data_IF_779937070213
#
_entry.id   IF_779937070213
#
_cell.length_a   1.000
_cell.length_b   1.000
_cell.length_c   1.000
_cell.angle_alpha   90.00
_cell.angle_beta   90.00
_cell.angle_gamma   90.00
#
_symmetry.space_group_name_H-M   'P 1'
#
loop_
_entity.id
_entity.type
_entity.pdbx_description
1 polymer ?
#
# COMPACT_ATOMS: atom_id res chain seq x y z
N UNK A 1 -9.09 17.67 -12.10
CA UNK A 1 -8.70 17.46 -10.79
C UNK A 1 -7.11 18.04 -10.21
N UNK A 2 -7.86 19.36 -10.26
CA UNK A 2 -6.11 20.48 -10.23
C UNK A 2 -5.59 19.12 -8.74
N UNK A 3 -4.49 18.65 -9.07
CA UNK A 3 -3.80 18.19 -7.84
C UNK A 3 -2.78 19.53 -7.70
N UNK A 4 -2.90 19.81 -6.72
CA UNK A 4 -2.22 20.78 -5.82
C UNK A 4 -1.26 21.55 -6.38
N UNK A 5 -0.79 23.08 -6.98
CA UNK A 5 0.55 23.61 -7.38
C UNK A 5 1.31 23.56 -6.12
N UNK A 6 2.79 23.14 -6.52
CA UNK A 6 3.78 23.42 -5.92
C UNK A 6 3.73 23.75 -4.61
N UNK A 7 3.18 23.70 -3.16
CA UNK A 7 3.09 24.07 -2.26
C UNK A 7 4.58 23.98 -1.44
N UNK A 8 5.36 25.01 -1.42
CA UNK A 8 6.29 25.08 -0.62
C UNK A 8 5.52 24.77 1.01
N UNK A 9 5.77 24.21 1.69
CA UNK A 9 6.07 23.80 3.01
C UNK A 9 6.98 24.30 3.66
N UNK A 10 6.93 25.44 4.76
CA UNK A 10 7.49 26.23 5.35
C UNK A 10 8.90 25.23 5.90
N UNK A 11 8.88 24.02 6.49
CA UNK A 11 10.07 22.82 6.53
C UNK A 11 10.86 22.39 5.67
N UNK A 12 9.95 21.75 4.50
CA UNK A 12 10.63 20.34 3.76
C UNK A 12 9.95 21.48 2.10
N UNK A 13 10.96 20.80 1.24
CA UNK A 13 10.35 20.78 -0.35
C UNK A 13 9.78 19.79 -0.79
N UNK A 14 9.05 20.12 -1.49
CA UNK A 14 8.09 18.53 -1.97
C UNK A 14 8.40 18.84 -3.39
N UNK A 15 8.82 17.91 -4.30
CA UNK A 15 8.95 17.94 -5.93
C UNK A 15 8.15 16.75 -6.56
N UNK A 16 7.23 17.21 -7.36
CA UNK A 16 6.38 16.02 -7.98
C UNK A 16 6.93 15.59 -9.03
N UNK A 17 6.85 14.00 -8.90
CA UNK A 17 7.64 13.11 -10.08
C UNK A 17 6.95 13.20 -11.76
N UNK A 18 6.13 14.26 -12.08
CA UNK A 18 5.83 14.39 -13.23
C UNK A 18 4.49 13.25 -13.76
N UNK A 19 4.14 12.57 -13.04
CA UNK A 19 2.80 11.76 -13.36
C UNK A 19 1.51 12.43 -12.29
N UNK A 20 0.28 11.44 -12.63
CA UNK A 20 -0.83 11.85 -11.87
C UNK A 20 -0.59 11.60 -10.13
N UNK A 21 0.43 10.66 -9.90
CA UNK A 21 1.19 10.80 -8.40
C UNK A 21 2.38 10.79 -7.93
N UNK A 22 3.05 10.95 -6.96
CA UNK A 22 4.07 11.08 -6.61
C UNK A 22 5.00 12.46 -6.48
N UNK A 23 5.36 12.30 -5.23
CA UNK A 23 6.81 13.57 -5.19
C UNK A 23 7.47 13.28 -4.36
N UNK A 24 9.51 13.34 -4.60
CA UNK A 24 10.44 13.35 -3.62
C UNK A 24 10.02 14.35 -2.66
N UNK A 25 10.41 14.12 -1.24
CA UNK A 25 10.59 14.90 -0.19
C UNK A 25 12.09 15.31 0.00
N UNK A 26 12.53 16.62 0.09
CA UNK A 26 13.88 16.81 0.40
C UNK A 26 13.61 17.76 1.87
N UNK A 27 14.75 18.35 2.34
CA UNK A 27 15.05 18.76 3.34
C UNK A 27 14.81 17.83 4.92
N UNK A 28 13.96 16.45 4.81
CA UNK A 28 13.96 15.84 6.16
C UNK A 28 14.98 14.85 5.69
N UNK A 29 15.40 14.18 7.77
CA UNK A 29 16.20 13.31 7.63
C UNK A 29 15.59 11.96 8.31
N UNK A 30 14.67 11.22 7.92
CA UNK A 30 13.76 10.00 8.53
C UNK A 30 14.69 8.99 9.87
N UNK A 31 15.97 9.39 9.57
CA UNK A 31 16.80 8.81 11.07
C UNK A 31 16.50 9.47 12.15
N UNK A 32 16.29 10.92 12.01
CA UNK A 32 16.47 12.24 13.33
C UNK A 32 14.95 11.72 13.98
N UNK A 33 14.87 12.29 15.06
CA UNK A 33 13.48 13.06 15.58
C UNK A 33 12.84 13.86 15.03
N UNK A 34 11.85 14.14 14.14
CA UNK A 34 11.08 15.46 13.45
C UNK A 34 10.19 15.77 14.49
N UNK A 35 10.33 16.83 14.54
CA UNK A 35 9.18 17.93 15.13
C UNK A 35 7.78 17.42 14.40
N UNK A 36 6.65 18.30 15.84
CA UNK A 36 5.53 18.48 14.74
C UNK A 36 5.14 18.39 13.61
N UNK A 37 5.73 19.52 13.24
CA UNK A 37 5.38 20.72 12.29
C UNK A 37 6.05 19.96 10.77
N UNK A 38 7.26 19.31 10.93
CA UNK A 38 7.62 18.42 10.04
C UNK A 38 7.01 17.29 9.68
N UNK A 39 6.47 16.59 10.87
CA UNK A 39 6.03 14.97 10.45
C UNK A 39 4.63 15.62 9.72
N UNK A 40 3.70 16.96 10.20
CA UNK A 40 2.42 17.18 9.72
C UNK A 40 2.51 17.32 8.06
N UNK A 41 3.83 18.09 7.85
CA UNK A 41 4.40 18.78 6.49
C UNK A 41 4.85 17.38 5.83
N UNK A 42 4.99 16.40 6.43
CA UNK A 42 5.39 14.90 5.27
C UNK A 42 3.87 14.17 5.13
N UNK A 43 3.13 14.30 5.94
CA UNK A 43 1.59 13.51 6.11
C UNK A 43 0.94 14.24 5.45
N UNK A 44 0.70 15.41 5.32
CA UNK A 44 0.40 16.51 3.88
C UNK A 44 0.50 16.31 2.68
N UNK A 45 1.85 15.87 2.72
CA UNK A 45 2.58 16.06 1.42
C UNK A 45 2.33 14.82 0.73
N UNK A 46 2.08 13.66 1.87
CA UNK A 46 1.96 12.16 1.55
C UNK A 46 0.55 12.09 0.69
N UNK A 47 -0.43 12.86 1.63
CA UNK A 47 -1.84 13.10 1.54
C UNK A 47 -2.22 13.80 -0.01
N UNK A 48 -1.63 14.64 -0.32
CA UNK A 48 -1.69 15.32 -1.82
C UNK A 48 -0.87 14.75 -2.94
N UNK A 49 0.03 13.85 -2.90
CA UNK A 49 0.70 13.32 -3.71
C UNK A 49 0.45 11.64 -3.66
N UNK A 50 -0.08 11.47 -2.94
CA UNK A 50 -0.31 9.21 -2.72
C UNK A 50 0.75 8.56 -2.47
N UNK A 51 1.98 8.97 -3.00
CA UNK A 51 2.86 8.42 -2.97
C UNK A 51 4.57 9.34 -2.90
N UNK A 52 5.01 9.21 -1.91
CA UNK A 52 6.40 9.98 -1.85
C UNK A 52 7.84 9.16 -1.56
N UNK A 53 8.62 9.81 -2.01
CA UNK A 53 10.08 8.99 -1.36
C UNK A 53 11.08 10.24 -1.32
N UNK A 54 11.77 9.80 -0.26
CA UNK A 54 12.81 9.96 0.55
C UNK A 54 14.04 9.54 0.11
N UNK A 55 15.11 10.18 -0.95
CA UNK A 55 16.42 9.77 -1.49
C UNK A 55 17.80 9.42 -0.89
N UNK A 56 18.48 8.34 -1.40
CA UNK A 56 19.70 8.43 -0.67
C UNK A 56 19.70 8.39 1.15
N UNK A 57 18.60 7.77 1.89
CA UNK A 57 18.91 7.63 2.96
C UNK A 57 18.90 6.40 3.32
N UNK A 58 20.36 5.20 3.80
CA UNK A 58 20.02 4.77 4.69
C UNK A 58 19.76 4.34 6.05
N UNK A 59 18.89 3.53 6.06
CA UNK A 59 18.34 3.34 7.41
C UNK A 59 18.27 1.63 7.92
N UNK A 60 18.85 1.99 9.59
CA UNK A 60 18.68 0.69 10.11
C UNK A 60 16.81 0.18 10.51
N UNK A 61 16.24 -1.52 10.32
CA UNK A 61 15.30 -1.50 10.49
C UNK A 61 14.58 -0.81 11.74
N UNK A 62 15.25 -0.37 12.88
CA UNK A 62 14.93 0.34 14.03
C UNK A 62 14.36 1.65 13.48
N UNK A 63 15.45 2.28 12.74
CA UNK A 63 14.95 3.67 12.17
C UNK A 63 13.84 3.80 11.15
N UNK A 64 13.34 2.56 10.61
CA UNK A 64 12.80 1.99 9.54
C UNK A 64 11.23 2.13 9.89
N UNK A 65 11.15 1.38 11.42
CA UNK A 65 10.16 1.70 12.33
C UNK A 65 9.46 2.81 12.88
N UNK A 66 10.56 3.38 13.22
CA UNK A 66 10.02 4.70 14.13
C UNK A 66 10.17 5.56 12.77
N UNK A 67 10.38 5.82 12.27
CA UNK A 67 9.69 7.00 10.87
C UNK A 67 8.59 6.42 10.97
N UNK A 68 8.47 5.40 10.59
CA UNK A 68 6.62 4.93 9.90
C UNK A 68 5.50 5.17 11.60
N UNK A 69 6.21 5.34 12.66
CA UNK A 69 5.00 5.60 13.50
C UNK A 69 4.65 7.06 13.11
N UNK A 70 5.26 7.97 12.56
CA UNK A 70 5.05 9.37 11.97
C UNK A 70 3.14 9.64 11.25
N UNK A 71 3.11 8.31 10.51
CA UNK A 71 1.53 7.80 9.57
C UNK A 71 0.49 6.96 11.10
N UNK A 72 0.83 6.63 11.25
CA UNK A 72 0.12 5.77 12.46
C UNK A 72 0.74 4.66 13.11
N UNK A 73 -0.45 3.81 14.09
CA UNK A 73 0.06 2.39 14.67
C UNK A 73 0.35 1.59 13.94
N UNK A 74 1.52 0.53 14.17
CA UNK A 74 2.59 0.24 13.71
C UNK A 74 1.36 -1.24 14.00
N UNK A 75 1.29 -2.11 12.73
CA UNK A 75 0.62 -3.46 12.99
C UNK A 75 2.14 -4.74 12.42
N UNK A 76 1.85 -5.61 13.28
CA UNK A 76 2.91 -6.89 12.96
C UNK A 76 2.08 -7.24 12.29
N UNK A 77 3.07 -7.78 10.84
CA UNK A 77 2.64 -8.20 9.50
C UNK A 77 2.65 -9.68 9.28
N UNK A 78 1.42 -10.01 8.99
CA UNK A 78 0.83 -11.81 9.02
C UNK A 78 1.42 -12.67 8.97
N UNK A 79 2.53 -12.39 7.78
CA UNK A 79 3.61 -13.97 7.17
C UNK A 79 4.26 -13.51 8.81
N UNK A 80 4.22 -14.32 9.27
CA UNK A 80 5.31 -14.66 10.83
C UNK A 80 6.79 -15.04 10.29
N UNK A 81 7.23 -16.05 8.79
CA UNK A 81 8.02 -16.24 8.73
C UNK A 81 9.13 -15.12 8.14
N UNK A 82 8.54 -14.05 7.44
CA UNK A 82 9.15 -12.79 6.84
C UNK A 82 9.38 -11.65 7.84
N UNK A 83 8.94 -11.67 9.29
CA UNK A 83 8.77 -10.80 10.31
C UNK A 83 10.53 -10.41 10.78
N UNK A 84 10.79 -9.34 11.22
CA UNK A 84 12.06 -9.41 11.72
C UNK A 84 11.99 -10.08 13.07
N UNK A 85 12.76 -11.06 13.58
CA UNK A 85 12.68 -11.41 14.69
C UNK A 85 12.49 -9.98 16.19
N UNK A 86 12.89 -9.28 15.90
CA UNK A 86 13.03 -8.23 17.57
C UNK A 86 12.37 -7.01 17.07
N UNK A 87 12.05 -7.03 15.82
CA UNK A 87 10.82 -5.68 15.19
C UNK A 87 9.78 -6.54 14.39
N UNK A 88 8.62 -6.80 15.20
CA UNK A 88 7.83 -7.65 14.45
C UNK A 88 6.91 -6.98 13.29
N UNK A 89 6.51 -5.43 13.37
CA UNK A 89 6.11 -5.02 12.40
C UNK A 89 7.33 -4.38 10.67
N UNK A 90 8.61 -4.97 10.55
CA UNK A 90 9.59 -4.59 10.00
C UNK A 90 9.34 -6.33 9.45
N UNK A 91 9.34 -6.17 8.10
CA UNK A 91 9.32 -7.60 7.00
C UNK A 91 10.39 -7.14 5.86
N UNK A 92 11.63 -8.19 6.03
CA UNK A 92 12.38 -8.13 5.25
C UNK A 92 12.27 -9.01 3.98
N UNK A 93 12.27 -8.08 2.88
CA UNK A 93 11.71 -8.43 1.42
C UNK A 93 13.05 -8.52 0.60
N UNK A 94 13.09 -10.20 0.25
CA UNK A 94 14.26 -10.32 -0.52
C UNK A 94 13.96 -11.93 -1.43
N UNK A 95 14.30 -11.91 -2.29
CA UNK A 95 14.41 -13.07 -3.33
C UNK A 95 15.86 -13.96 -2.82
N UNK A 96 16.66 -13.87 -1.92
CA UNK A 96 17.04 -14.78 -1.43
C UNK A 96 16.54 -15.91 0.25
N UNK A 97 16.79 -16.92 0.20
CA UNK A 97 16.74 -17.86 1.50
C UNK A 97 17.53 -17.85 2.47
N UNK A 98 17.13 -18.37 3.63
CA UNK A 98 18.43 -18.06 4.71
C UNK A 98 19.79 -18.56 4.37
N UNK A 99 19.84 -19.34 3.29
CA UNK A 99 21.51 -19.52 2.98
C UNK A 99 22.21 -18.93 1.66
N UNK A 100 21.35 -17.66 1.08
CA UNK A 100 21.50 -16.53 0.19
C UNK A 100 21.38 -17.42 -1.15
N UNK A 101 20.57 -18.41 -0.99
CA UNK A 101 19.97 -18.70 -2.76
C UNK A 101 19.23 -18.42 -3.08
N UNK A 102 18.69 -18.29 -4.78
CA UNK A 102 17.49 -17.89 -4.77
C UNK A 102 16.10 -18.58 -4.08
N UNK A 103 15.25 -17.55 -4.05
CA UNK A 103 13.98 -17.75 -3.66
C UNK A 103 12.64 -17.76 -4.46
N UNK A 104 12.61 -18.21 -5.59
CA UNK A 104 11.65 -17.73 -6.05
C UNK A 104 10.48 -17.42 -6.06
N UNK A 105 9.58 -18.23 -4.43
CA UNK A 105 8.79 -17.31 -3.82
C UNK A 105 9.03 -15.73 -3.08
N UNK A 106 9.74 -15.76 -2.75
CA UNK A 106 10.45 -14.46 -2.79
C UNK A 106 10.19 -13.27 -3.64
N UNK A 107 10.80 -13.76 -4.72
CA UNK A 107 11.15 -12.64 -6.10
C UNK A 107 9.95 -13.10 -6.23
N UNK A 108 8.46 -14.00 -6.31
CA UNK A 108 7.25 -13.43 -6.76
C UNK A 108 6.65 -12.79 -6.17
N UNK A 109 6.72 -11.72 -5.53
CA UNK A 109 5.86 -11.26 -4.56
C UNK A 109 5.73 -10.08 -5.30
N UNK A 110 4.77 -8.80 -4.96
CA UNK A 110 4.20 -8.09 -5.91
C UNK A 110 3.87 -7.82 -7.33
N UNK A 111 3.94 -8.65 -7.74
CA UNK A 111 3.68 -9.29 -9.48
C UNK A 111 2.15 -8.64 -10.05
N UNK A 112 1.24 -8.42 -9.11
CA UNK A 112 -0.05 -8.13 -9.41
C UNK A 112 -0.36 -6.97 -8.92
N UNK A 113 -1.21 -6.53 -9.26
CA UNK A 113 -1.75 -5.06 -9.15
C UNK A 113 -2.70 -5.29 -7.69
N UNK A 114 -2.35 -4.69 -6.56
CA UNK A 114 -3.44 -4.48 -5.36
C UNK A 114 -2.88 -3.51 -4.35
N UNK A 115 -3.60 -3.61 -3.42
CA UNK A 115 -3.80 -2.22 -1.92
C UNK A 115 -3.51 -3.27 -1.00
N UNK A 116 -2.45 -2.74 -0.20
CA UNK A 116 -2.17 -3.63 1.05
C UNK A 116 -2.82 -3.84 2.42
N UNK A 117 -3.25 -4.78 2.70
CA UNK A 117 -4.20 -5.01 3.89
C UNK A 117 -5.58 -4.70 3.70
N UNK A 118 -6.30 -4.67 2.64
CA UNK A 118 -7.45 -4.54 2.20
C UNK A 118 -8.59 -5.57 2.68
N UNK A 119 -8.10 -7.04 2.93
CA UNK A 119 -7.84 -8.04 3.87
C UNK A 119 -8.41 -7.46 5.49
N UNK A 120 -8.43 -6.54 5.83
CA UNK A 120 -8.18 -6.43 7.00
C UNK A 120 -9.72 -5.02 7.24
N UNK A 121 -10.48 -5.16 8.37
CA UNK A 121 -11.91 -4.37 8.39
C UNK A 121 -11.20 -3.09 8.68
N UNK A 122 -10.36 -3.02 9.17
CA UNK A 122 -9.37 -1.50 8.98
C UNK A 122 -8.00 -1.80 7.94
N UNK A 123 -7.90 -1.12 6.80
CA UNK A 123 -7.07 -1.22 6.19
C UNK A 123 -5.94 -0.18 6.47
N UNK A 124 -4.60 -0.36 6.95
CA UNK A 124 -3.56 0.60 6.83
C UNK A 124 -3.75 1.79 6.09
N UNK A 125 -3.32 3.19 6.66
CA UNK A 125 -3.14 4.27 6.10
C UNK A 125 -2.22 4.19 4.97
N UNK A 126 -1.07 3.87 5.34
CA UNK A 126 0.35 3.46 4.51
C UNK A 126 1.01 2.01 4.58
N UNK A 127 1.83 1.81 3.28
CA UNK A 127 2.83 1.01 3.39
C UNK A 127 4.41 1.97 3.20
N UNK A 128 5.13 1.84 4.39
CA UNK A 128 6.63 2.25 3.86
C UNK A 128 7.76 1.25 3.43
N UNK A 129 8.01 1.13 2.14
CA UNK A 129 9.55 0.35 1.49
C UNK A 129 10.85 1.15 2.18
N UNK A 130 11.54 0.51 2.32
CA UNK A 130 12.68 0.89 2.34
C UNK A 130 14.08 0.10 1.66
N UNK A 131 14.45 0.49 0.44
CA UNK A 131 15.27 -0.36 -0.75
C UNK A 131 16.77 -0.45 0.23
N UNK A 132 17.05 -1.55 0.29
CA UNK A 132 18.63 -1.93 0.74
C UNK A 132 19.38 -2.37 -0.34
N UNK A 133 18.95 -3.10 -1.10
CA UNK A 133 19.72 -3.41 -2.46
C UNK A 133 18.35 -3.01 -3.48
N UNK A 134 18.98 -2.68 -4.64
CA UNK A 134 18.44 -2.41 -5.96
C UNK A 134 19.14 -3.07 -7.00
N UNK A 135 18.45 -3.65 -7.81
CA UNK A 135 18.74 -4.28 -9.67
C UNK A 135 19.44 -2.95 -10.02
N UNK A 136 20.78 -3.16 -10.88
CA UNK A 136 20.91 -2.42 -12.11
C UNK A 136 20.21 -2.08 -12.54
N UNK A 137 19.23 -2.81 -12.99
CA UNK A 137 17.86 -2.27 -14.29
C UNK A 137 16.95 -3.30 -13.53
N UNK A 138 15.31 -2.85 -13.97
CA UNK A 138 14.05 -3.45 -13.41
C UNK A 138 13.77 -3.21 -12.36
N UNK A 139 12.98 -4.23 -11.87
CA UNK A 139 12.38 -3.87 -10.74
C UNK A 139 11.76 -2.85 -10.41
N UNK A 140 11.04 -2.27 -11.18
CA UNK A 140 10.15 -1.12 -10.71
C UNK A 140 9.17 -1.14 -10.25
N UNK A 141 8.58 -0.66 -9.15
CA UNK A 141 6.81 -0.74 -8.44
C UNK A 141 6.36 0.19 -9.04
N UNK A 142 5.03 -0.18 -9.49
CA UNK A 142 4.23 1.07 -10.57
C UNK A 142 2.92 1.19 -9.31
N UNK A 143 2.06 2.59 -9.22
CA UNK A 143 1.62 3.02 -8.80
C UNK A 143 0.51 3.48 -9.50
N UNK A 144 -0.61 3.32 -9.09
CA UNK A 144 -1.87 3.62 -10.01
C UNK A 144 -2.46 4.66 -9.17
N UNK A 145 -3.22 5.86 -9.18
CA UNK A 145 -4.04 7.05 -8.76
C UNK A 145 -5.21 5.99 -8.70
N UNK A 146 -5.66 5.80 -7.36
CA UNK A 146 -7.43 5.28 -7.71
C UNK A 146 -8.55 6.41 -7.77
N UNK A 147 -8.25 7.25 -7.41
CA UNK A 147 -8.95 8.43 -7.31
C UNK A 147 -9.11 9.50 -8.90
N UNK A 148 -8.20 9.22 -9.79
CA UNK A 148 -8.35 9.01 -10.80
C UNK A 148 -8.55 8.08 -11.47
N UNK A 149 -8.52 6.92 -11.29
CA UNK A 149 -9.21 5.83 -11.94
C UNK A 149 -11.23 5.83 -11.72
N UNK A 150 -11.74 5.99 -10.19
CA UNK A 150 -12.76 6.92 -10.38
C UNK A 150 -13.61 7.94 -11.05
N UNK A 151 -12.77 8.80 -11.24
CA UNK A 151 -13.10 9.99 -11.81
C UNK A 151 -13.34 9.57 -13.32
N UNK A 152 -12.20 9.20 -13.80
CA UNK A 152 -12.13 8.75 -15.43
C UNK A 152 -13.05 7.21 -15.82
N UNK A 153 -13.95 6.97 -14.77
CA UNK A 153 -14.84 5.95 -15.05
C UNK A 153 -15.84 6.09 -15.87
N UNK A 154 -16.13 5.62 -16.84
CA UNK A 154 -17.31 5.84 -17.73
C UNK A 154 -18.21 5.84 -16.50
N UNK A 155 -19.62 6.34 -17.23
CA UNK A 155 -20.77 7.32 -16.21
C UNK A 155 -21.99 5.70 -15.95
N UNK A 156 -21.88 4.90 -17.20
CA UNK A 156 -22.52 3.43 -16.95
C UNK A 156 -21.68 2.25 -15.81
N UNK A 157 -20.76 2.40 -16.31
CA UNK A 157 -19.77 1.94 -14.50
C UNK A 157 -20.03 1.99 -13.60
N UNK A 158 -20.23 3.23 -13.65
CA UNK A 158 -20.31 4.18 -12.25
C UNK A 158 -21.98 3.78 -11.53
N UNK A 159 -22.57 3.64 -12.19
CA UNK A 159 -23.87 3.33 -12.22
C UNK A 159 -24.08 1.98 -11.30
N UNK A 160 -23.27 0.80 -12.19
CA UNK A 160 -23.47 -0.66 -12.39
C UNK A 160 -22.40 -0.66 -10.36
N UNK A 161 -21.72 -0.12 -10.11
CA UNK A 161 -20.80 -0.36 -8.94
C UNK A 161 -20.83 1.00 -7.94
N UNK A 162 -21.77 1.71 -8.09
CA UNK A 162 -22.70 2.55 -6.85
C UNK A 162 -23.02 2.00 -5.66
N UNK A 163 -22.81 2.08 -4.67
CA UNK A 163 -23.52 1.57 -3.35
C UNK A 163 -22.99 0.00 -3.07
N UNK A 164 -22.66 -0.77 -4.27
CA UNK A 164 -21.93 -2.36 -4.05
C UNK A 164 -20.27 -2.24 -2.68
N UNK A 165 -20.63 -3.30 -2.63
CA UNK A 165 -19.39 -4.23 -1.79
C UNK A 165 -18.75 -4.97 -2.46
N UNK A 166 -17.51 -5.04 -2.16
CA UNK A 166 -16.85 -6.26 -2.35
C UNK A 166 -16.15 -6.91 -1.18
N UNK A 167 -16.31 -8.64 -1.12
CA UNK A 167 -15.55 -9.42 -0.20
C UNK A 167 -13.98 -9.51 -0.39
N UNK A 168 -13.09 -9.49 0.55
CA UNK A 168 -11.70 -9.32 0.41
C UNK A 168 -11.58 -10.25 1.33
N UNK A 169 -10.31 -11.25 0.76
CA UNK A 169 -9.89 -12.38 1.49
C UNK A 169 -8.30 -12.15 1.32
N UNK A 170 -6.95 -12.32 2.51
CA UNK A 170 -5.46 -12.53 2.54
C UNK A 170 -5.03 -12.89 1.08
N UNK A 171 -5.29 -14.29 0.89
CA UNK A 171 -5.24 -14.94 -0.43
C UNK A 171 -5.98 -14.65 -2.25
N UNK A 172 -7.23 -13.69 -1.82
CA UNK A 172 -8.22 -13.45 -3.38
C UNK A 172 -8.70 -14.77 -3.54
N UNK A 173 -8.87 -14.97 -4.68
CA UNK A 173 -9.06 -15.81 -5.12
C UNK A 173 -8.49 -16.86 -6.08
N UNK A 174 -7.30 -16.82 -6.55
CA UNK A 174 -6.18 -17.45 -6.75
C UNK A 174 -5.18 -18.07 -5.56
N UNK A 175 -5.64 -18.13 -4.31
CA UNK A 175 -5.08 -18.63 -3.32
C UNK A 175 -3.25 -18.33 -2.92
N UNK A 176 -3.08 -17.48 -4.08
CA UNK A 176 -1.45 -16.93 -3.60
C UNK A 176 -1.04 -16.14 -2.62
N UNK A 177 0.39 -16.91 -2.57
CA UNK A 177 0.91 -16.71 -0.72
C UNK A 177 0.17 -17.59 0.04
N UNK A 178 -0.47 -18.77 0.16
CA UNK A 178 -0.59 -20.04 0.92
C UNK A 178 0.37 -20.37 1.83
N UNK A 179 1.65 -20.27 1.26
CA UNK A 179 2.91 -21.22 2.18
C UNK A 179 3.25 -20.12 2.79
N UNK A 180 3.01 -18.92 2.88
CA UNK A 180 3.46 -17.59 3.34
C UNK A 180 2.76 -17.49 4.80
N UNK A 181 2.02 -17.62 4.84
CA UNK A 181 0.40 -17.58 5.64
C UNK A 181 0.07 -19.00 6.53
N UNK A 182 0.57 -19.50 7.34
CA UNK A 182 0.07 -20.86 8.31
C UNK A 182 -1.77 -21.02 8.25
N UNK A 183 -2.11 -22.42 8.10
CA UNK A 183 -3.09 -22.77 7.40
C UNK A 183 -4.08 -22.08 9.02
N UNK A 184 -3.65 -21.83 10.13
CA UNK A 184 -3.97 -21.76 11.60
C UNK A 184 -4.25 -19.98 11.55
N UNK A 185 -3.81 -19.51 10.97
CA UNK A 185 -3.71 -17.83 11.24
C UNK A 185 -4.63 -17.35 9.99
N UNK A 186 -4.55 -18.51 8.83
CA UNK A 186 -5.93 -18.20 7.65
C UNK A 186 -7.20 -18.30 8.14
N UNK A 187 -7.32 -19.39 9.07
CA UNK A 187 -8.30 -20.06 9.76
C UNK A 187 -8.98 -18.46 10.96
N UNK A 188 -8.27 -17.80 11.48
CA UNK A 188 -8.39 -16.56 12.15
C UNK A 188 -8.68 -15.42 11.48
N UNK A 189 -8.50 -15.74 10.04
CA UNK A 189 -8.97 -14.15 9.54
C UNK A 189 -10.27 -14.13 8.14
N UNK A 190 -11.67 -14.01 9.50
CA UNK A 190 -12.61 -13.46 8.28
C UNK A 190 -12.50 -12.61 6.90
N UNK A 191 -13.00 -13.10 6.05
CA UNK A 191 -13.28 -11.80 5.04
C UNK A 191 -14.25 -11.16 5.29
N UNK A 192 -13.60 -10.00 5.00
CA UNK A 192 -14.34 -8.89 5.14
C UNK A 192 -14.64 -8.14 4.03
N UNK A 193 -15.79 -6.93 4.15
CA UNK A 193 -16.52 -6.64 3.15
C UNK A 193 -16.06 -4.73 3.54
N UNK A 194 -16.07 -4.22 2.20
CA UNK A 194 -15.48 -3.00 1.75
C UNK A 194 -16.71 -2.50 0.61
N UNK A 195 -16.58 -0.83 0.73
CA UNK A 195 -17.45 -0.46 -0.34
C UNK A 195 -16.63 -0.61 -1.61
N UNK A 196 -17.17 -0.92 -3.13
CA UNK A 196 -15.88 -1.04 -4.03
C UNK A 196 -15.69 0.50 -4.26
N UNK A 197 -16.31 1.55 -4.48
CA UNK A 197 -15.76 2.89 -4.53
C UNK A 197 -15.93 3.31 -3.31
N UNK A 198 -14.78 3.17 -2.13
CA UNK A 198 -14.51 3.91 -1.29
C UNK A 198 -13.99 5.23 -1.23
N UNK A 199 -14.88 5.99 0.38
CA UNK A 199 -14.58 7.28 0.63
C UNK A 199 -13.20 7.53 1.57
N UNK A 200 -11.94 8.17 0.88
CA UNK A 200 -11.04 8.16 1.91
C UNK A 200 -11.07 9.25 3.12
N UNK A 201 -10.60 8.84 4.51
CA UNK A 201 -11.21 9.35 5.50
C UNK A 201 -10.75 10.43 5.60
N UNK A 202 -9.47 10.94 5.01
CA UNK A 202 -9.10 11.87 5.58
C UNK A 202 -9.43 13.33 4.37
N UNK A 203 -8.94 12.77 3.41
CA UNK A 203 -9.50 13.99 1.90
C UNK A 203 -10.97 13.76 1.51
N UNK A 204 -11.76 12.77 1.84
CA UNK A 204 -13.33 12.61 1.56
C UNK A 204 -13.28 12.09 -0.27
N UNK A 205 -12.21 12.07 -1.13
CA UNK A 205 -11.96 11.76 -2.15
C UNK A 205 -12.88 10.11 -2.28
N UNK A 206 -13.35 10.24 -3.57
CA UNK A 206 -14.07 8.49 -3.56
C UNK A 206 -12.58 7.60 -4.50
N UNK A 207 -12.48 6.67 -4.25
CA UNK A 207 -11.61 5.94 -4.93
C UNK A 207 -11.76 4.40 -5.28
N UNK A 208 -11.32 4.04 -6.33
CA UNK A 208 -11.61 2.17 -6.70
C UNK A 208 -11.07 1.55 -5.98
N UNK A 209 -12.00 0.55 -4.52
CA UNK A 209 -11.16 -0.09 -4.06
C UNK A 209 -11.32 -1.35 -3.87
N UNK A 210 -11.27 -1.90 -5.25
CA UNK A 210 -11.10 -3.38 -5.54
C UNK A 210 -9.81 -3.81 -6.15
N UNK A 211 -9.02 -5.09 -6.12
CA UNK A 211 -8.18 -5.20 -6.81
C UNK A 211 -8.30 -6.62 -6.86
N UNK A 212 -7.57 -7.44 -8.15
CA UNK A 212 -6.99 -8.77 -8.47
C UNK A 212 -6.55 -9.71 -7.31
N UNK A 213 -5.79 -9.44 -6.64
CA UNK A 213 -4.84 -9.94 -5.63
C UNK A 213 -6.28 -10.29 -4.45
N UNK A 214 -7.13 -9.88 -3.66
CA UNK A 214 -7.21 -9.70 -2.65
C UNK A 214 -8.86 -9.69 -2.87
N UNK A 215 -9.56 -8.98 -3.70
CA UNK A 215 -11.02 -8.82 -4.05
C UNK A 215 -11.39 -10.32 -4.30
N UNK A 216 -12.27 -11.05 -3.96
CA UNK A 216 -12.93 -12.17 -4.30
C UNK A 216 -14.26 -12.28 -5.38
N UNK A 217 -15.31 -11.59 -4.68
CA UNK A 217 -16.73 -11.12 -5.59
C UNK A 217 -17.02 -9.17 -5.24
N UNK A 218 -17.85 -9.12 -5.98
CA UNK A 218 -18.74 -8.47 -5.67
C UNK A 218 -19.89 -9.13 -5.22
N UNK A 219 -20.55 -8.50 -4.13
CA UNK A 219 -21.48 -8.67 -3.04
C UNK A 219 -22.92 -9.05 -3.57
N UNK A 220 -23.78 -9.81 -3.78
CA UNK A 220 -24.92 -9.83 -4.42
C UNK A 220 -25.02 -10.12 -6.30
N UNK A 221 -24.03 -10.56 -7.13
CA UNK A 221 -23.50 -10.34 -7.75
C UNK A 221 -23.49 -12.24 -8.47
N UNK A 222 -24.04 -13.00 -9.22
CA UNK A 222 -23.63 -14.35 -9.88
C UNK A 222 -21.58 -14.03 -10.00
N UNK A 223 -20.76 -15.35 -9.77
CA UNK A 223 -19.77 -15.37 -9.93
C UNK A 223 -19.15 -14.85 -11.68
N UNK A 224 -19.46 -14.93 -12.30
CA UNK A 224 -19.37 -14.29 -13.71
C UNK A 224 -19.39 -13.08 -14.32
N UNK A 225 -20.32 -12.53 -13.47
CA UNK A 225 -20.86 -11.33 -13.68
C UNK A 225 -20.07 -10.36 -12.58
N UNK A 226 -20.08 -11.13 -11.54
CA UNK A 226 -18.96 -10.09 -10.44
C UNK A 226 -17.24 -10.40 -11.18
N UNK A 227 -16.93 -11.26 -12.04
CA UNK A 227 -15.71 -11.15 -12.79
C UNK A 227 -15.79 -10.51 -13.97
N UNK A 228 -16.88 -9.87 -14.11
CA UNK A 228 -16.63 -9.01 -15.41
C UNK A 228 -16.93 -7.84 -15.11
N UNK A 229 -16.96 -7.42 -13.90
CA UNK A 229 -17.31 -6.25 -13.33
C UNK A 229 -16.03 -5.77 -12.52
#
# INVERSE_FOLDING_TARGET
FKLSDGRRYAVIEVKKLGGPLGAEIHGVDPRKPLDAATVAAVNQAFIDNLVICIRDVPMSIAEVRDFSRHFGVLRPHIAKNYRNSEIPEVVVMTNQDAHGNFDPVGAGRGVSWHVDGTFHQDPPKATLLHAVALPGTGGNTGFANMYMAYEMMPAALKQQVDGRFAMHRLRGRKNNGAELVGADALKKMPDVMHPVIRQHPETGLKAVFVNPHHTLSIVGLPPDESEAL
#
